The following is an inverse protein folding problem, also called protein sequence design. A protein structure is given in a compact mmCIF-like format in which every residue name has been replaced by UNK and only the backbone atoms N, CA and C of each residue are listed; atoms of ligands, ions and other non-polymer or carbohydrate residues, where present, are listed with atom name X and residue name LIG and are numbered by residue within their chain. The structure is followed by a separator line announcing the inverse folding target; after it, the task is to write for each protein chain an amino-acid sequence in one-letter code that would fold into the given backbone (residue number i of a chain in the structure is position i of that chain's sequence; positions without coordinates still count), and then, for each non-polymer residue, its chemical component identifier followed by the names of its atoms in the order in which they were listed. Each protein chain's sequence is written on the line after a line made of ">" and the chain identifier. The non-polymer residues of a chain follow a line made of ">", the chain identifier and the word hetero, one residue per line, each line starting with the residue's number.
data_IF_938946436340
#
_entry.id   IF_938946436340
#
_cell.length_a   1.000
_cell.length_b   1.000
_cell.length_c   1.000
_cell.angle_alpha   90.00
_cell.angle_beta   90.00
_cell.angle_gamma   90.00
#
_symmetry.space_group_name_H-M   'P 1'
#
loop_
_entity.id
_entity.type
_entity.pdbx_description
1 polymer ?
#
# COMPACT_ATOMS: atom_id res chain seq x y z
N UNK A 1 -0.06 15.72 -38.69
CA UNK A 1 -0.83 15.50 -37.96
C UNK A 1 -0.66 15.76 -36.65
N UNK A 2 -1.32 16.31 -35.57
CA UNK A 2 -2.02 16.81 -34.46
C UNK A 2 -2.28 15.62 -33.77
N UNK A 3 -2.53 15.67 -32.53
CA UNK A 3 -3.42 14.58 -31.27
C UNK A 3 -2.59 13.47 -30.89
N UNK A 4 -2.43 13.26 -29.80
CA UNK A 4 -3.11 13.23 -28.29
C UNK A 4 -2.07 13.19 -27.47
N UNK A 5 -2.21 14.42 -26.61
CA UNK A 5 -1.40 14.27 -25.11
C UNK A 5 -2.27 14.07 -24.21
N UNK A 6 -2.77 13.04 -23.80
CA UNK A 6 -3.12 12.15 -23.08
C UNK A 6 -3.32 12.65 -21.74
N UNK A 7 -3.46 13.77 -21.05
CA UNK A 7 -3.57 14.10 -19.86
C UNK A 7 -4.78 13.49 -19.20
N UNK A 8 -4.57 12.55 -18.29
CA UNK A 8 -5.49 11.80 -17.49
C UNK A 8 -4.60 11.89 -16.18
N UNK A 9 -4.12 12.97 -15.31
CA UNK A 9 -3.63 12.58 -13.87
C UNK A 9 -4.33 13.48 -13.43
N UNK A 10 -5.91 12.52 -12.96
CA UNK A 10 -6.35 12.68 -11.46
C UNK A 10 -5.69 11.49 -10.93
N UNK A 11 -4.77 11.33 -10.55
CA UNK A 11 -4.34 10.64 -9.76
C UNK A 11 -5.42 9.85 -8.91
N UNK A 12 -5.49 8.70 -9.34
CA UNK A 12 -6.50 7.61 -8.85
C UNK A 12 -5.85 6.91 -7.50
N UNK A 13 -6.34 6.59 -6.25
CA UNK A 13 -5.44 5.99 -5.28
C UNK A 13 -5.19 4.34 -6.24
N UNK A 14 -4.34 3.97 -5.69
CA UNK A 14 -3.59 2.91 -6.19
C UNK A 14 -4.56 1.70 -5.93
N UNK A 15 -4.61 0.55 -6.79
CA UNK A 15 -6.10 -0.08 -6.58
C UNK A 15 -5.46 -0.94 -5.81
N UNK A 16 -3.95 -1.58 -5.50
CA UNK A 16 -3.72 -2.55 -5.03
C UNK A 16 -1.99 -2.08 -4.70
N UNK A 17 -0.98 -2.94 -3.85
CA UNK A 17 0.19 -2.84 -2.79
C UNK A 17 1.40 -2.72 -4.21
N UNK A 18 1.23 -4.07 -4.97
CA UNK A 18 2.06 -3.97 -6.16
C UNK A 18 2.43 -2.87 -6.87
N UNK A 19 1.08 -2.40 -7.38
CA UNK A 19 0.40 -1.24 -8.28
C UNK A 19 1.12 0.52 -7.27
N UNK A 20 0.73 0.45 -5.90
CA UNK A 20 1.69 1.31 -5.09
C UNK A 20 2.89 1.32 -5.37
N UNK A 21 3.53 0.27 -4.81
CA UNK A 21 5.30 0.05 -4.85
C UNK A 21 5.56 0.36 -6.07
N UNK A 22 5.17 -0.28 -7.52
CA UNK A 22 5.85 0.43 -9.01
C UNK A 22 5.83 1.35 -8.74
N UNK A 23 4.60 2.22 -8.76
CA UNK A 23 4.42 3.82 -8.95
C UNK A 23 5.52 4.48 -8.34
N UNK A 24 5.43 3.94 -6.59
CA UNK A 24 6.37 4.75 -5.90
C UNK A 24 8.00 4.55 -6.31
N UNK A 25 8.85 3.56 -7.18
CA UNK A 25 9.50 3.40 -7.52
C UNK A 25 10.07 3.73 -8.83
N UNK A 26 8.89 4.24 -9.69
CA UNK A 26 8.98 5.30 -11.19
C UNK A 26 9.08 6.67 -10.54
N UNK A 27 8.40 7.20 -9.17
CA UNK A 27 8.61 8.53 -8.39
C UNK A 27 10.17 8.68 -8.13
N UNK A 28 10.62 7.54 -7.32
CA UNK A 28 12.09 7.52 -6.97
C UNK A 28 12.78 7.81 -7.96
N UNK A 29 13.07 7.16 -8.94
CA UNK A 29 13.89 7.27 -10.33
C UNK A 29 13.73 8.39 -11.29
N UNK A 30 12.38 8.83 -11.24
CA UNK A 30 12.47 10.47 -11.74
C UNK A 30 13.21 11.52 -10.68
N UNK A 31 13.02 11.18 -9.28
CA UNK A 31 13.57 12.44 -8.88
C UNK A 31 15.05 12.20 -8.31
N UNK A 32 15.67 10.71 -8.55
CA UNK A 32 17.07 10.44 -8.86
C UNK A 32 17.71 11.14 -9.71
N UNK A 33 16.60 11.22 -11.01
CA UNK A 33 17.52 11.42 -12.15
C UNK A 33 17.73 12.49 -12.21
N UNK A 34 17.27 13.60 -11.51
CA UNK A 34 17.62 14.99 -11.35
C UNK A 34 17.32 15.72 -12.44
N UNK A 35 16.36 15.43 -13.24
CA UNK A 35 15.69 16.00 -14.19
C UNK A 35 14.37 17.27 -13.89
N UNK A 36 13.75 16.53 -12.83
CA UNK A 36 12.83 17.48 -12.12
C UNK A 36 12.40 18.59 -12.06
N UNK A 37 12.31 20.36 -12.60
CA UNK A 37 11.83 20.97 -12.03
C UNK A 37 11.40 21.39 -10.27
N UNK A 38 11.65 22.43 -9.98
CA UNK A 38 11.02 21.83 -8.24
C UNK A 38 9.92 21.87 -7.80
N UNK A 39 8.58 22.50 -9.07
CA UNK A 39 7.24 22.24 -8.37
C UNK A 39 7.18 20.77 -8.83
N UNK A 40 7.41 20.57 -9.85
CA UNK A 40 7.53 18.87 -10.04
C UNK A 40 7.88 18.25 -9.23
N UNK A 41 9.19 18.36 -8.40
CA UNK A 41 9.62 17.64 -7.18
C UNK A 41 9.03 17.52 -5.88
N UNK A 42 8.59 18.56 -5.58
CA UNK A 42 7.58 18.96 -4.61
C UNK A 42 6.21 17.97 -4.95
N UNK A 43 5.31 17.77 -6.20
CA UNK A 43 4.40 17.38 -6.70
C UNK A 43 4.89 15.96 -6.07
N UNK A 44 5.77 15.26 -6.68
CA UNK A 44 6.49 13.99 -6.60
C UNK A 44 6.75 13.36 -5.42
N UNK A 45 7.46 14.12 -4.73
CA UNK A 45 7.99 14.32 -2.62
C UNK A 45 6.02 13.86 -2.37
N UNK A 46 4.71 14.77 -2.43
CA UNK A 46 3.72 15.10 -1.93
C UNK A 46 3.25 13.10 -2.10
N UNK A 47 3.34 12.95 -3.60
CA UNK A 47 2.39 11.45 -3.99
C UNK A 47 3.11 10.79 -3.45
N UNK A 48 4.74 10.52 -2.91
CA UNK A 48 5.40 9.35 -2.45
C UNK A 48 4.74 9.19 -1.33
N UNK A 49 4.43 10.47 -0.43
CA UNK A 49 4.11 10.32 1.04
C UNK A 49 2.86 9.37 1.15
N UNK A 50 1.79 9.81 0.03
CA UNK A 50 0.73 9.40 -0.34
C UNK A 50 1.08 7.63 -0.36
N UNK A 51 1.47 7.21 -1.41
CA UNK A 51 1.79 6.07 -1.64
C UNK A 51 2.42 5.41 -0.58
N UNK A 52 3.63 5.76 0.29
CA UNK A 52 4.14 4.80 1.30
C UNK A 52 3.42 5.46 2.39
N UNK A 53 2.15 5.85 2.58
CA UNK A 53 1.26 5.83 3.22
C UNK A 53 0.33 4.41 3.92
N UNK A 54 -0.20 4.60 1.71
CA UNK A 54 -1.41 3.40 1.48
C UNK A 54 -0.28 2.19 2.08
N UNK A 55 0.76 1.83 1.21
CA UNK A 55 1.48 0.50 1.97
C UNK A 55 1.66 0.07 3.22
N UNK A 56 1.83 1.15 4.05
CA UNK A 56 1.89 0.95 5.48
C UNK A 56 0.60 0.66 6.35
N UNK A 57 -0.46 1.17 5.47
CA UNK A 57 -1.66 0.54 5.83
C UNK A 57 -2.04 -0.77 5.65
N UNK A 58 -1.67 -1.36 4.09
CA UNK A 58 -2.04 -2.33 3.69
C UNK A 58 -1.11 -3.19 4.28
N UNK A 59 0.05 -3.49 5.04
CA UNK A 59 0.70 -3.84 5.62
C UNK A 59 0.42 -3.93 6.92
N UNK A 60 -0.04 -3.03 7.91
CA UNK A 60 -0.77 -3.06 8.89
C UNK A 60 -2.14 -3.92 9.35
N UNK A 61 -3.21 -4.33 8.14
CA UNK A 61 -3.98 -4.69 7.93
C UNK A 61 -3.84 -6.09 7.79
N UNK A 62 -2.74 -6.66 6.89
CA UNK A 62 -2.38 -7.91 6.44
C UNK A 62 -1.80 -7.89 8.14
N UNK A 63 -0.89 -7.57 8.32
CA UNK A 63 -0.74 -8.31 10.02
C UNK A 63 -1.66 -8.14 11.08
N UNK A 64 -3.19 -7.53 11.35
CA UNK A 64 -3.81 -7.43 12.18
C UNK A 64 -4.94 -8.20 12.22
N UNK A 65 -4.76 -9.35 10.97
CA UNK A 65 -5.78 -10.40 9.96
C UNK A 65 -4.83 -11.72 10.55
N UNK A 66 -3.83 -11.64 9.80
CA UNK A 66 -2.70 -12.83 10.54
C UNK A 66 -2.64 -13.16 12.48
N UNK A 67 -2.75 -11.88 13.03
CA UNK A 67 -2.56 -11.63 14.43
C UNK A 67 -3.58 -12.76 14.82
N UNK A 68 -5.01 -12.04 14.42
CA UNK A 68 -6.41 -12.65 14.60
C UNK A 68 -6.44 -14.08 13.98
N UNK A 69 -6.01 -14.52 13.12
CA UNK A 69 -6.16 -16.32 12.50
C UNK A 69 -5.26 -16.94 13.45
N UNK A 70 -3.67 -16.19 14.13
CA UNK A 70 -3.25 -16.97 15.16
C UNK A 70 -3.98 -17.13 16.67
N UNK A 71 -4.21 -16.23 17.07
CA UNK A 71 -5.37 -16.11 17.99
C UNK A 71 -6.61 -16.94 18.51
N UNK A 72 -7.21 -17.23 17.07
CA UNK A 72 -8.30 -18.22 16.84
C UNK A 72 -7.83 -19.47 16.45
N UNK A 73 -6.57 -19.56 16.27
CA UNK A 73 -6.18 -21.05 16.62
C UNK A 73 -5.40 -21.44 17.63
N UNK A 74 -5.27 -20.54 17.93
CA UNK A 74 -4.94 -20.63 19.97
C UNK A 74 -6.30 -20.69 20.76
N UNK A 75 -7.07 -20.89 20.71
CA UNK A 75 -8.53 -20.66 21.13
C UNK A 75 -8.28 -22.46 22.16
N UNK A 76 -8.14 -22.38 23.41
CA UNK A 76 -8.15 -23.41 23.35
C UNK A 76 -9.26 -24.27 23.26
N UNK A 77 -9.63 -25.68 23.05
CA UNK A 77 -10.56 -26.16 22.76
C UNK A 77 -10.82 -26.63 23.86
N UNK A 78 -11.82 -25.63 24.76
CA UNK A 78 -12.33 -26.26 26.41
C UNK A 78 -13.43 -27.77 26.00
N UNK A 79 -12.62 -28.70 25.82
CA UNK A 79 -13.18 -29.85 25.79
C UNK A 79 -14.02 -29.83 27.23
N UNK A 80 -15.38 -29.26 26.84
CA UNK A 80 -16.44 -29.46 27.79
C UNK A 80 -17.17 -31.20 27.66
N UNK A 81 -16.10 -31.89 27.94
CA UNK A 81 -16.78 -33.26 27.99
C UNK A 81 -17.17 -33.51 29.34
N UNK A 82 -18.52 -33.14 30.04
CA UNK A 82 -19.00 -34.25 30.50
C UNK A 82 -18.77 -35.78 31.71
N UNK A 83 -18.38 -35.67 32.29
CA UNK A 83 -17.97 -37.40 32.81
C UNK A 83 -16.94 -37.38 33.46
N UNK A 84 -16.46 -37.94 34.82
CA UNK A 84 -16.86 -38.58 35.79
C UNK A 84 -16.74 -38.54 36.91
N UNK A 85 -17.74 -38.51 37.90
CA UNK A 85 -18.01 -39.31 39.49
C UNK A 85 -17.05 -38.66 40.75
#
# INVERSE_FOLDING_TARGET
>A
MSKKLTADATAAAPVSFEEAMAELAQLVAQMEAGQLPLEASVAAYARGSELVKFCAAQLEKVESQVKVLEGEMLKPFVVTGEGEQ
#
